data_IF_307429201051
#
_entry.id   IF_307429201051
#
_cell.length_a   1.000
_cell.length_b   1.000
_cell.length_c   1.000
_cell.angle_alpha   90.00
_cell.angle_beta   90.00
_cell.angle_gamma   90.00
#
_symmetry.space_group_name_H-M   'P 1'
#
loop_
_entity.id
_entity.type
_entity.pdbx_description
1 polymer ?
#
# COMPACT_ATOMS: atom_id res chain seq x y z
N UNK A 1 -20.27 8.71 14.46
CA UNK A 1 -20.64 6.90 13.44
C UNK A 1 -20.07 6.13 13.76
N UNK A 2 -20.61 4.65 13.18
CA UNK A 2 -19.54 3.38 13.81
C UNK A 2 -19.00 3.76 12.58
N UNK A 3 -17.56 3.49 12.67
CA UNK A 3 -16.93 2.88 11.33
C UNK A 3 -17.63 2.25 10.37
N UNK A 4 -17.60 2.94 8.84
CA UNK A 4 -18.24 1.10 8.05
C UNK A 4 -17.47 -0.06 8.22
N UNK A 5 -18.56 -0.89 8.42
CA UNK A 5 -17.48 -2.49 8.14
C UNK A 5 -16.15 -2.36 7.60
N UNK A 6 -17.02 -1.89 6.28
CA UNK A 6 -15.35 -1.55 5.07
C UNK A 6 -14.21 -0.76 5.71
N UNK A 7 -14.61 -0.08 6.61
CA UNK A 7 -13.41 0.89 7.23
C UNK A 7 -13.19 0.25 8.46
N UNK A 8 -13.47 -0.67 8.73
CA UNK A 8 -12.66 -1.33 9.80
C UNK A 8 -12.21 -2.67 9.46
N UNK A 9 -12.87 -3.24 8.20
CA UNK A 9 -11.91 -4.79 7.65
C UNK A 9 -10.54 -4.34 6.79
N UNK A 10 -10.50 -2.88 6.59
CA UNK A 10 -9.28 -1.79 6.23
C UNK A 10 -8.49 -1.65 7.47
N UNK A 11 -8.75 -1.30 8.00
CA UNK A 11 -7.61 -0.88 9.27
C UNK A 11 -7.43 -2.15 9.89
N UNK A 12 -8.09 -3.15 9.93
CA UNK A 12 -7.76 -4.56 10.86
C UNK A 12 -6.28 -4.63 9.95
N UNK A 13 -6.91 -4.88 8.18
CA UNK A 13 -5.94 -5.43 7.69
C UNK A 13 -4.90 -4.51 7.35
N UNK A 14 -4.62 -3.32 7.69
CA UNK A 14 -3.17 -2.29 7.97
C UNK A 14 -2.73 -2.83 8.92
N UNK A 15 -3.38 -2.60 10.17
CA UNK A 15 -2.33 -3.55 11.19
C UNK A 15 -2.55 -4.77 10.79
N UNK A 16 -2.69 -5.61 10.65
CA UNK A 16 -2.04 -6.76 10.34
C UNK A 16 -0.96 -6.65 9.33
N UNK A 17 -1.32 -5.92 8.31
CA UNK A 17 0.04 -5.54 7.37
C UNK A 17 1.45 -5.58 8.51
N UNK A 18 1.25 -3.98 9.19
CA UNK A 18 2.28 -3.92 9.73
C UNK A 18 3.14 -4.49 10.82
N UNK A 19 2.35 -5.29 11.77
CA UNK A 19 2.34 -6.27 12.51
C UNK A 19 3.14 -7.65 11.66
N UNK A 20 3.23 -8.07 10.46
CA UNK A 20 4.13 -8.64 10.10
C UNK A 20 4.63 -8.29 9.23
N UNK A 21 4.88 -6.79 8.83
CA UNK A 21 6.02 -5.98 7.86
C UNK A 21 7.25 -6.21 9.52
N UNK A 22 7.10 -5.76 10.59
CA UNK A 22 7.49 -5.82 11.70
C UNK A 22 8.75 -6.75 11.99
N UNK A 23 7.53 -8.17 11.65
CA UNK A 23 8.89 -9.69 11.90
C UNK A 23 9.64 -10.02 10.78
N UNK A 24 9.25 -9.19 9.44
CA UNK A 24 10.28 -9.51 8.33
C UNK A 24 11.43 -8.49 8.18
N UNK A 25 11.57 -7.32 8.66
CA UNK A 25 12.64 -6.21 8.61
C UNK A 25 13.58 -7.02 9.42
N UNK A 26 14.69 -6.66 9.17
CA UNK A 26 15.88 -7.41 9.42
C UNK A 26 17.29 -6.05 9.80
N UNK A 27 17.04 -5.50 7.99
CA UNK A 27 18.14 -4.42 8.35
C UNK A 27 17.89 -3.29 8.94
N UNK A 28 18.46 -2.04 8.99
CA UNK A 28 18.51 -0.93 9.73
C UNK A 28 18.19 -0.04 9.32
N UNK A 29 17.83 0.04 7.66
CA UNK A 29 17.73 0.31 6.51
C UNK A 29 16.31 0.26 6.10
N UNK A 30 15.70 -0.81 6.77
CA UNK A 30 14.18 -0.84 6.60
C UNK A 30 13.47 -0.56 7.82
N UNK A 31 14.04 -0.64 8.62
CA UNK A 31 13.39 -0.10 9.93
C UNK A 31 13.70 1.48 9.21
N UNK A 32 14.35 2.14 9.14
CA UNK A 32 14.86 3.35 8.76
C UNK A 32 13.48 4.08 7.89
N UNK A 33 13.39 3.34 6.70
CA UNK A 33 12.13 3.25 5.74
C UNK A 33 10.91 3.40 6.03
N UNK A 34 11.15 2.08 7.32
CA UNK A 34 9.63 1.74 7.87
C UNK A 34 9.03 3.11 8.40
N UNK A 35 10.16 3.65 9.53
CA UNK A 35 9.62 4.15 10.44
C UNK A 35 8.89 6.27 9.66
N UNK A 36 10.11 6.54 8.21
CA UNK A 36 9.88 7.28 7.69
C UNK A 36 8.33 6.95 6.98
N UNK A 37 7.65 6.12 6.52
CA UNK A 37 6.70 5.95 6.24
C UNK A 37 5.50 6.19 6.95
N UNK A 38 5.50 6.04 8.24
CA UNK A 38 4.67 6.14 9.54
C UNK A 38 4.80 7.83 9.48
N UNK A 39 5.82 8.35 9.59
CA UNK A 39 5.90 9.60 10.30
C UNK A 39 5.58 10.64 9.08
N UNK A 40 5.64 10.43 7.71
CA UNK A 40 5.01 10.78 6.49
C UNK A 40 3.54 11.33 6.31
N UNK A 41 3.16 9.51 7.14
CA UNK A 41 1.78 9.56 7.12
C UNK A 41 0.73 10.57 7.83
N UNK A 42 1.40 10.03 9.10
CA UNK A 42 0.98 11.08 10.24
C UNK A 42 1.57 11.78 9.96
N UNK A 43 2.81 13.06 9.84
CA UNK A 43 2.73 14.59 9.56
C UNK A 43 1.63 14.73 7.97
N UNK A 44 0.85 14.18 7.19
CA UNK A 44 0.31 14.27 6.44
C UNK A 44 -1.64 14.36 6.79
N UNK A 45 -1.50 13.59 7.65
CA UNK A 45 -2.39 13.17 9.02
C UNK A 45 -3.35 14.33 9.22
N UNK A 46 -2.02 15.04 10.16
CA UNK A 46 -1.86 16.11 11.32
C UNK A 46 -2.03 17.54 10.05
N UNK A 47 -1.52 17.46 9.07
CA UNK A 47 -1.62 18.85 8.14
C UNK A 47 -2.61 18.99 7.79
N UNK A 48 -3.65 17.54 7.14
CA UNK A 48 -4.99 17.67 6.44
C UNK A 48 -6.07 18.01 8.09
N UNK A 49 -5.99 17.69 9.14
CA UNK A 49 -6.87 18.16 10.33
C UNK A 49 -6.64 19.60 10.79
N UNK A 50 -5.62 20.20 10.78
CA UNK A 50 -5.04 21.57 10.59
C UNK A 50 -5.46 22.12 9.55
N UNK A 51 -5.79 21.76 8.57
CA UNK A 51 -6.47 22.21 7.00
C UNK A 51 -7.85 22.16 7.09
N UNK A 52 -8.44 21.26 7.65
CA UNK A 52 -9.78 20.93 7.50
C UNK A 52 -10.51 22.11 9.06
N UNK A 53 -9.38 22.35 10.33
CA UNK A 53 -9.97 23.24 11.36
C UNK A 53 -10.17 24.69 10.48
N UNK A 54 -9.35 24.81 10.04
CA UNK A 54 -9.11 26.49 9.42
C UNK A 54 -9.72 27.02 8.54
N UNK A 55 -10.21 25.73 7.58
CA UNK A 55 -11.15 26.09 6.04
C UNK A 55 -12.48 25.18 6.40
N UNK A 56 -12.87 24.80 7.83
CA UNK A 56 -14.54 23.85 7.94
C UNK A 56 -15.67 24.69 7.73
N UNK A 57 -15.35 26.16 8.12
CA UNK A 57 -16.64 26.81 7.60
C UNK A 57 -16.98 27.31 5.94
N UNK A 58 -15.66 27.71 5.96
CA UNK A 58 -15.63 28.22 4.05
C UNK A 58 -16.29 26.22 3.72
N UNK A 59 -15.95 25.54 3.86
CA UNK A 59 -16.51 23.62 3.22
C UNK A 59 -17.53 23.62 3.23
N UNK A 60 -18.44 24.75 4.42
CA UNK A 60 -19.66 24.16 4.73
C UNK A 60 -20.32 24.75 4.25
N UNK A 61 -19.77 26.16 3.74
CA UNK A 61 -20.56 27.35 2.99
C UNK A 61 -20.19 26.97 1.61
N UNK A 62 -19.59 26.25 0.69
CA UNK A 62 -19.45 25.61 -0.69
C UNK A 62 -20.25 24.52 -0.74
N UNK A 63 -20.64 23.77 0.24
CA UNK A 63 -21.19 22.27 0.66
C UNK A 63 -22.82 22.94 0.62
N UNK A 64 -23.19 23.88 1.17
CA UNK A 64 -24.33 23.93 1.31
C UNK A 64 -25.27 24.65 -0.18
N UNK A 65 -24.04 25.64 -0.83
CA UNK A 65 -23.91 25.94 -2.12
C UNK A 65 -24.37 25.08 -3.07
N UNK A 66 -23.24 23.48 -2.86
CA UNK A 66 -23.66 22.80 -3.96
C UNK A 66 -25.21 21.51 -3.85
N UNK A 67 -25.32 21.70 -2.27
CA UNK A 67 -26.59 20.72 -1.61
C UNK A 67 -27.53 21.33 -2.51
N UNK A 68 -27.86 22.86 -2.44
CA UNK A 68 -28.83 23.25 -3.02
C UNK A 68 -28.47 23.37 -4.41
N UNK A 69 -27.49 23.44 -5.26
CA UNK A 69 -27.81 23.26 -7.03
C UNK A 69 -28.29 22.04 -6.91
N UNK A 70 -27.75 21.14 -6.34
CA UNK A 70 -28.35 19.39 -6.68
C UNK A 70 -29.49 18.90 -6.57
N UNK A 71 -30.22 19.65 -5.40
CA UNK A 71 -31.37 20.01 -4.80
C UNK A 71 -32.58 20.52 -6.33
N UNK A 72 -32.24 21.77 -6.58
CA UNK A 72 -32.60 22.58 -7.34
C UNK A 72 -32.74 21.52 -9.24
N UNK A 73 -31.78 21.10 -9.38
CA UNK A 73 -31.54 20.06 -10.22
C UNK A 73 -32.08 19.06 -10.28
N UNK A 74 -32.47 18.43 -9.33
CA UNK A 74 -33.47 17.13 -9.20
C UNK A 74 -35.01 17.83 -9.30
N UNK A 75 -35.08 18.65 -8.74
CA UNK A 75 -36.58 19.49 -9.23
C UNK A 75 -36.89 19.65 -10.46
N UNK A 76 -36.00 20.11 -11.34
CA UNK A 76 -35.74 20.50 -12.48
C UNK A 76 -36.28 19.23 -13.82
N UNK A 77 -35.61 18.08 -13.00
CA UNK A 77 -35.07 17.15 -13.97
C UNK A 77 -36.31 15.64 -13.69
N UNK A 78 -36.90 16.22 -12.30
CA UNK A 78 -38.31 15.65 -11.78
C UNK A 78 -39.18 16.51 -11.87
N UNK A 79 -40.05 16.36 -12.41
CA UNK A 79 -41.38 17.77 -11.75
C UNK A 79 -42.18 16.96 -11.26
N UNK A 80 -42.20 17.76 -10.00
CA UNK A 80 -43.24 16.68 -9.24
C UNK A 80 -44.62 17.00 -9.69
N UNK A 81 -45.48 15.91 -9.75
CA UNK A 81 -47.22 16.00 -10.19
C UNK A 81 -48.11 17.19 -9.45
N UNK A 82 -48.91 17.64 -10.21
CA UNK A 82 -49.80 19.49 -9.66
C UNK A 82 -50.53 18.27 -8.08
N UNK A 83 -50.30 17.38 -7.87
CA UNK A 83 -51.10 17.59 -6.60
C UNK A 83 -50.27 17.11 -5.29
N UNK A 84 -48.39 17.28 -5.81
CA UNK A 84 -47.89 17.61 -4.59
C UNK A 84 -47.37 18.49 -4.24
N UNK A 85 -47.47 18.92 -2.73
CA UNK A 85 -47.03 20.30 -1.86
C UNK A 85 -45.82 20.08 -1.84
N UNK A 86 -45.32 21.68 -3.03
CA UNK A 86 -43.72 22.34 -2.75
C UNK A 86 -43.10 22.38 -1.58
N UNK A 87 -42.99 21.91 -0.66
CA UNK A 87 -42.32 22.41 0.72
C UNK A 87 -40.69 22.44 0.74
N UNK A 88 -39.91 23.59 0.24
CA UNK A 88 -38.93 23.95 0.39
C UNK A 88 -38.04 23.08 1.30
N UNK A 89 -36.88 22.30 1.36
CA UNK A 89 -35.98 21.88 2.28
C UNK A 89 -35.91 22.53 3.21
N UNK A 90 -36.48 22.06 4.18
CA UNK A 90 -35.55 22.74 5.61
C UNK A 90 -34.50 23.07 5.63
N UNK A 91 -34.43 23.98 6.24
CA UNK A 91 -33.00 24.40 6.25
C UNK A 91 -31.69 23.90 6.97
N UNK A 92 -32.12 23.53 7.82
CA UNK A 92 -31.80 22.32 9.13
C UNK A 92 -31.48 20.92 7.85
N UNK A 93 -32.27 20.81 7.32
CA UNK A 93 -31.56 19.40 6.35
C UNK A 93 -30.52 20.14 5.63
N UNK A 94 -30.97 20.97 5.12
CA UNK A 94 -29.78 21.53 3.57
C UNK A 94 -28.24 21.54 4.82
N UNK A 95 -28.39 21.96 6.09
CA UNK A 95 -27.11 22.19 6.90
C UNK A 95 -27.00 21.02 7.17
N UNK A 96 -27.28 19.62 7.53
CA UNK A 96 -26.99 18.59 8.18
C UNK A 96 -26.62 17.76 6.92
N UNK A 97 -26.77 17.79 5.52
CA UNK A 97 -26.18 17.30 4.43
C UNK A 97 -24.83 17.90 3.85
N UNK A 98 -24.74 19.29 4.13
CA UNK A 98 -23.33 20.13 3.96
C UNK A 98 -22.41 19.88 5.10
N UNK A 99 -22.80 19.41 6.34
CA UNK A 99 -21.66 19.14 7.40
C UNK A 99 -21.46 17.39 6.61
N UNK A 100 -22.55 16.39 7.20
CA UNK A 100 -22.18 15.40 6.11
C UNK A 100 -21.12 14.95 5.06
N UNK A 101 -21.15 16.29 4.23
CA UNK A 101 -20.30 16.08 3.08
C UNK A 101 -19.06 16.48 3.43
N UNK A 102 -19.39 17.31 3.81
CA UNK A 102 -17.78 18.18 4.21
C UNK A 102 -17.05 17.02 5.72
N UNK A 103 -18.03 16.50 6.67
CA UNK A 103 -17.33 15.29 6.96
C UNK A 103 -16.63 14.41 6.49
N UNK A 104 -17.43 13.81 5.30
CA UNK A 104 -17.31 12.71 4.16
C UNK A 104 -15.85 12.52 3.44
N UNK A 105 -15.85 13.93 2.87
CA UNK A 105 -14.96 14.58 2.09
C UNK A 105 -13.53 14.75 3.02
N UNK A 106 -13.25 14.71 3.75
CA UNK A 106 -11.97 14.63 5.24
C UNK A 106 -11.66 13.63 5.58
N UNK A 107 -13.04 12.65 6.35
CA UNK A 107 -12.28 11.27 5.88
C UNK A 107 -12.35 10.45 4.70
N UNK A 108 -12.44 10.74 3.48
CA UNK A 108 -11.91 10.06 2.66
C UNK A 108 -10.79 10.63 2.16
N UNK A 109 -10.37 11.69 2.38
CA UNK A 109 -9.07 12.76 2.35
C UNK A 109 -8.06 11.87 3.19
N UNK A 110 -8.42 11.35 4.68
CA UNK A 110 -7.78 10.73 5.62
C UNK A 110 -7.21 9.19 5.14
N UNK A 111 -8.45 8.52 4.49
CA UNK A 111 -8.48 7.42 3.60
C UNK A 111 -7.20 7.14 3.19
N UNK A 112 -7.47 7.95 2.30
CA UNK A 112 -6.69 8.15 0.91
C UNK A 112 -4.84 8.20 1.15
N UNK A 113 -4.63 9.27 2.09
CA UNK A 113 -3.09 8.66 3.01
C UNK A 113 -3.19 7.51 3.30
N UNK A 114 -3.74 6.91 3.78
CA UNK A 114 -3.83 5.85 5.04
C UNK A 114 -3.64 4.63 3.96
N UNK A 115 -4.57 4.39 2.61
CA UNK A 115 -3.81 3.75 1.40
C UNK A 115 -2.84 3.94 0.65
N UNK A 116 -2.39 5.15 0.84
CA UNK A 116 -1.02 5.41 0.37
C UNK A 116 0.39 4.72 1.31
N UNK A 117 -0.13 4.86 2.57
CA UNK A 117 0.84 4.35 3.55
C UNK A 117 0.85 2.65 3.32
N UNK A 118 -0.13 1.87 3.27
CA UNK A 118 -0.65 0.67 2.97
C UNK A 118 0.45 0.13 1.73
N UNK A 119 0.01 0.97 0.39
CA UNK A 119 1.18 0.60 -0.21
C UNK A 119 2.21 0.51 -0.61
N UNK A 120 2.87 2.14 0.26
CA UNK A 120 4.13 2.11 0.15
C UNK A 120 4.80 0.65 1.37
N UNK A 121 3.90 0.10 2.77
CA UNK A 121 4.32 -0.23 3.26
C UNK A 121 4.41 -2.13 2.49
N UNK A 122 3.78 -2.10 1.58
CA UNK A 122 3.51 -3.28 0.32
C UNK A 122 4.83 -3.27 -0.83
N UNK A 123 5.52 -2.27 -1.26
CA UNK A 123 6.65 -1.87 -1.74
C UNK A 123 7.77 -2.24 -0.89
N UNK A 124 7.54 -1.93 0.31
CA UNK A 124 8.77 -2.65 1.35
C UNK A 124 8.73 -4.37 1.66
N UNK A 125 7.55 -4.41 1.75
CA UNK A 125 7.33 -5.90 2.25
C UNK A 125 8.30 -6.60 0.98
N UNK A 126 7.59 -6.15 -0.23
CA UNK A 126 8.13 -6.71 -1.86
C UNK A 126 9.78 -6.75 -2.05
N UNK A 127 10.36 -5.23 -1.58
CA UNK A 127 11.73 -5.50 -1.36
C UNK A 127 12.44 -5.94 -0.32
N UNK A 128 11.57 -6.37 0.59
CA UNK A 128 12.67 -7.78 1.90
C UNK A 128 12.46 -8.79 1.33
N UNK A 129 11.31 -9.63 0.34
CA UNK A 129 10.71 -10.62 0.01
C UNK A 129 11.85 -10.67 -1.27
N UNK A 130 12.36 -9.59 -2.03
CA UNK A 130 13.03 -9.92 -2.99
C UNK A 130 14.57 -9.97 -2.90
N UNK A 131 14.88 -9.41 -1.67
CA UNK A 131 16.36 -9.83 -1.16
C UNK A 131 16.71 -11.13 -0.62
N UNK A 132 15.43 -11.58 0.31
CA UNK A 132 15.60 -13.09 0.53
C UNK A 132 15.09 -14.39 -0.70
N UNK A 133 14.89 -13.84 -1.64
CA UNK A 133 14.53 -14.84 -2.78
C UNK A 133 15.55 -14.23 -3.86
N UNK A 134 16.57 -13.16 -3.75
CA UNK A 134 17.80 -13.00 -4.26
C UNK A 134 18.15 -14.26 -4.71
N UNK A 135 18.80 -14.78 -5.96
CA UNK A 135 19.46 -15.95 -6.18
C UNK A 135 21.10 -15.44 -5.55
N UNK A 136 21.31 -16.41 -4.68
CA UNK A 136 22.96 -16.62 -3.98
C UNK A 136 24.04 -16.54 -5.10
N UNK A 137 23.99 -15.74 -6.15
CA UNK A 137 24.62 -15.58 -6.93
C UNK A 137 26.03 -16.11 -6.89
N UNK A 138 26.72 -15.54 -5.51
CA UNK A 138 27.63 -15.81 -4.83
C UNK A 138 27.68 -17.86 -4.37
N UNK A 139 26.78 -17.98 -3.76
CA UNK A 139 26.82 -19.39 -3.47
C UNK A 139 27.06 -20.75 -4.90
N UNK A 140 26.51 -20.08 -6.02
CA UNK A 140 26.46 -20.80 -6.96
C UNK A 140 28.06 -20.66 -8.04
N UNK A 141 28.60 -19.91 -7.58
CA UNK A 141 29.48 -19.20 -8.42
C UNK A 141 30.87 -20.09 -7.62
N UNK A 142 30.56 -20.01 -6.08
CA UNK A 142 31.46 -20.95 -5.07
C UNK A 142 31.42 -22.19 -5.35
N UNK A 143 30.26 -22.84 -5.32
CA UNK A 143 30.02 -23.85 -6.34
C UNK A 143 30.91 -24.86 -7.20
N UNK A 144 30.19 -23.83 -7.81
CA UNK A 144 30.82 -24.41 -9.54
C UNK A 144 32.40 -24.07 -10.11
N UNK A 145 33.10 -22.81 -8.74
CA UNK A 145 34.60 -22.62 -9.16
C UNK A 145 35.16 -23.83 -7.93
N UNK A 146 34.33 -23.88 -7.21
CA UNK A 146 35.36 -25.23 -5.93
C UNK A 146 35.13 -26.85 -6.99
N UNK A 147 33.83 -26.68 -7.90
CA UNK A 147 33.95 -28.03 -8.33
C UNK A 147 34.82 -28.49 -9.56
N UNK A 148 35.01 -27.34 -10.46
CA UNK A 148 36.22 -27.04 -11.26
C UNK A 148 37.27 -27.09 -10.72
N UNK A 149 37.40 -27.00 -9.59
CA UNK A 149 38.90 -26.58 -9.17
C UNK A 149 39.35 -28.20 -8.47
N UNK A 150 38.49 -28.84 -7.91
CA UNK A 150 38.66 -30.19 -7.89
C UNK A 150 38.69 -30.96 -9.34
N UNK A 151 37.74 -31.02 -10.18
CA UNK A 151 38.07 -31.47 -11.63
C UNK A 151 39.19 -31.31 -11.77
N UNK A 152 39.57 -30.22 -11.73
CA UNK A 152 41.82 -29.90 -12.53
C UNK A 152 42.17 -30.57 -11.59
N UNK A 153 42.70 -29.90 -10.28
CA UNK A 153 43.41 -30.72 -9.23
C UNK A 153 43.32 -32.84 -9.62
N UNK A 154 41.97 -32.70 -10.08
CA UNK A 154 42.12 -34.77 -9.89
C UNK A 154 42.69 -34.68 -11.38
N UNK A 155 42.66 -33.79 -12.82
CA UNK A 155 43.62 -34.03 -13.83
C UNK A 155 44.57 -33.96 -13.82
N UNK A 156 45.23 -32.78 -12.93
CA UNK A 156 46.91 -32.47 -12.87
C UNK A 156 47.58 -33.40 -11.89
N UNK A 157 46.72 -34.31 -10.93
CA UNK A 157 47.19 -35.37 -10.45
C UNK A 157 47.58 -36.87 -10.86
N UNK A 158 46.67 -36.82 -12.04
CA UNK A 158 46.48 -38.13 -12.24
C UNK A 158 47.74 -37.71 -13.52
N UNK A 159 48.31 -36.84 -14.28
CA UNK A 159 48.79 -36.78 -15.56
C UNK A 159 50.36 -36.60 -14.72
N UNK A 160 50.21 -36.47 -13.64
CA UNK A 160 52.02 -36.25 -12.64
C UNK A 160 52.33 -38.10 -12.25
N UNK A 161 51.05 -38.84 -12.23
CA UNK A 161 51.47 -40.06 -11.73
C UNK A 161 51.78 -41.37 -12.80
N UNK A 162 51.88 -41.05 -14.05
CA UNK A 162 52.21 -41.68 -14.89
C UNK A 162 50.98 -42.83 -15.32
N UNK A 163 49.44 -42.61 -14.71
CA UNK A 163 48.69 -44.08 -15.00
C UNK A 163 47.78 -43.62 -16.02
N UNK A 164 47.54 -44.52 -16.92
CA UNK A 164 47.16 -44.56 -18.32
C UNK A 164 45.22 -44.61 -18.23
N UNK A 165 44.77 -43.50 -18.92
CA UNK A 165 43.31 -43.42 -19.14
C UNK A 165 42.46 -45.00 -19.35
N UNK A 166 42.73 -45.69 -18.64
CA UNK A 166 42.08 -47.39 -18.90
C UNK A 166 40.77 -47.07 -20.00
N UNK A 167 41.17 -47.39 -20.96
CA UNK A 167 40.09 -47.26 -21.91
C UNK A 167 38.92 -48.20 -21.57
N UNK A 168 37.72 -48.11 -21.73
CA UNK A 168 36.61 -48.91 -22.15
C UNK A 168 36.83 -49.95 -23.34
N UNK A 169 35.66 -50.98 -22.79
CA UNK A 169 35.49 -52.07 -23.82
C UNK A 169 34.98 -51.41 -24.79
N UNK A 170 35.34 -51.25 -26.33
CA UNK A 170 34.30 -51.25 -27.00
C UNK A 170 33.63 -52.71 -27.54
N UNK A 171 32.45 -52.13 -27.72
CA UNK A 171 31.73 -53.39 -27.57
C UNK A 171 31.52 -53.44 -29.61
N UNK A 172 31.73 -55.07 -29.98
CA UNK A 172 31.43 -56.02 -31.52
C UNK A 172 29.91 -55.74 -31.34
#
# INVERSE_FOLDING_TARGET
>A
MPLSTEDAVRETHRLALEGNLRKSLRTKDEFARFKEIAEEAAERIDAEKDAFRSTYHQRVIEATEAVLREHNQRTLNHPKPSWAIDEPPSADKIDLFARNRVQADHEARIAAIRVDQTHQYRKLRDACHARENAPTRTQDRNHGRARNAFQTANQISRHELGLPLRSGPSRS
#
